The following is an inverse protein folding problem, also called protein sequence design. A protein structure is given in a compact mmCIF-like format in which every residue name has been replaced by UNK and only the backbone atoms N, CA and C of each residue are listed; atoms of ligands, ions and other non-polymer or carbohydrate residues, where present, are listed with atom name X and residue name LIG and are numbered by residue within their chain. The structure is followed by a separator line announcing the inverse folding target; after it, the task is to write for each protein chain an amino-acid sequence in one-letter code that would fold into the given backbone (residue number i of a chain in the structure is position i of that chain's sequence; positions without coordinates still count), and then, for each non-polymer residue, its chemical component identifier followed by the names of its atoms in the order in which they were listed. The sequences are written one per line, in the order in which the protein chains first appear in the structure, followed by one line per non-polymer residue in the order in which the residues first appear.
data_IF_938583668516
#
_entry.id   IF_938583668516
#
_cell.length_a   1.000
_cell.length_b   1.000
_cell.length_c   1.000
_cell.angle_alpha   90.00
_cell.angle_beta   90.00
_cell.angle_gamma   90.00
#
_symmetry.space_group_name_H-M   'P 1'
#
loop_
_entity.id
_entity.type
_entity.pdbx_description
1 polymer ?
#
# COMPACT_ATOMS: atom_id res chain seq x y z
N UNK A 1 -5.00 -8.84 -11.62
CA UNK A 1 -4.77 -8.48 -10.38
C UNK A 1 -3.83 -7.01 -10.55
N UNK A 2 -2.97 -7.30 -10.77
CA UNK A 2 -1.22 -6.20 -11.34
C UNK A 2 -2.13 -5.07 -11.86
N UNK A 3 -2.82 -4.99 -13.14
CA UNK A 3 -3.33 -4.41 -13.55
C UNK A 3 -4.76 -3.12 -13.02
N UNK A 4 -5.60 -3.93 -12.21
CA UNK A 4 -6.48 -3.20 -11.30
C UNK A 4 -5.71 -2.08 -10.10
N UNK A 5 -4.93 -3.01 -9.50
CA UNK A 5 -3.90 -2.39 -8.92
C UNK A 5 -3.10 -1.26 -9.41
N UNK A 6 -2.69 -1.32 -10.35
CA UNK A 6 -1.83 0.08 -11.14
C UNK A 6 -2.93 1.13 -11.47
N UNK A 7 -4.13 0.89 -11.76
CA UNK A 7 -5.25 1.53 -12.22
C UNK A 7 -5.77 2.73 -11.06
N UNK A 8 -6.10 1.93 -9.59
CA UNK A 8 -7.18 1.74 -8.92
C UNK A 8 -5.73 3.40 -7.59
N UNK A 9 -4.46 2.71 -7.70
CA UNK A 9 -3.62 3.16 -7.12
C UNK A 9 -2.70 4.71 -7.37
N UNK A 10 -3.76 4.73 -8.22
CA UNK A 10 -3.08 6.12 -9.42
C UNK A 10 -4.02 6.81 -8.74
N UNK A 11 -4.74 6.95 -7.90
CA UNK A 11 -5.93 8.00 -7.54
C UNK A 11 -5.47 8.73 -6.44
N UNK A 12 -4.82 8.04 -4.92
CA UNK A 12 -4.77 8.49 -4.17
C UNK A 12 -2.80 8.47 -3.39
N UNK A 13 -2.25 8.26 -4.08
CA UNK A 13 -0.72 8.10 -3.86
C UNK A 13 0.64 8.78 -4.41
N UNK A 14 0.43 10.28 -4.71
CA UNK A 14 1.61 10.52 -5.67
C UNK A 14 3.12 10.45 -4.82
N UNK A 15 2.56 10.81 -3.68
CA UNK A 15 4.12 10.91 -2.82
C UNK A 15 4.69 9.61 -2.12
N UNK A 16 3.52 8.59 -1.47
CA UNK A 16 4.11 7.31 -1.62
C UNK A 16 4.26 6.37 -2.63
N UNK A 17 3.52 6.52 -3.44
CA UNK A 17 3.93 5.40 -4.97
C UNK A 17 5.59 5.70 -5.43
N UNK A 18 5.77 6.95 -5.08
CA UNK A 18 7.28 7.31 -5.71
C UNK A 18 8.17 6.34 -5.07
N UNK A 19 8.38 6.58 -4.02
CA UNK A 19 9.27 5.72 -3.11
C UNK A 19 9.00 4.43 -3.31
N UNK A 20 7.63 3.74 -3.31
CA UNK A 20 6.70 2.55 -3.50
C UNK A 20 7.49 1.93 -4.68
N UNK A 21 7.89 3.01 -6.35
CA UNK A 21 7.89 2.74 -7.43
C UNK A 21 9.75 2.13 -7.52
N UNK A 22 10.11 3.01 -6.77
CA UNK A 22 11.69 3.01 -7.00
C UNK A 22 12.44 1.38 -6.53
N UNK A 23 12.17 1.12 -5.24
CA UNK A 23 11.77 0.39 -4.71
C UNK A 23 11.03 -1.10 -5.40
N UNK A 24 10.21 -0.92 -6.07
CA UNK A 24 9.49 -2.19 -6.65
C UNK A 24 10.47 -2.16 -8.39
N UNK A 25 10.93 -1.27 -8.92
CA UNK A 25 11.76 -1.26 -9.98
C UNK A 25 13.53 -1.49 -9.68
N UNK A 26 14.11 -1.30 -8.19
CA UNK A 26 15.30 -2.12 -7.40
C UNK A 26 15.09 -3.57 -7.53
N UNK A 27 13.72 -4.07 -6.97
CA UNK A 27 13.90 -5.51 -6.81
C UNK A 27 13.58 -5.90 -7.78
N UNK A 28 12.73 -5.45 -9.09
CA UNK A 28 12.46 -5.93 -10.52
C UNK A 28 14.01 -6.55 -10.76
N UNK A 29 15.10 -5.42 -10.66
CA UNK A 29 16.28 -5.22 -11.38
C UNK A 29 17.26 -6.33 -10.66
N UNK A 30 16.75 -6.41 -9.25
CA UNK A 30 17.71 -7.42 -8.49
C UNK A 30 17.11 -9.22 -9.08
N UNK A 31 15.58 -9.32 -9.00
CA UNK A 31 15.32 -10.93 -9.35
C UNK A 31 15.75 -11.08 -11.03
N UNK A 32 16.17 -9.99 -11.86
CA UNK A 32 16.15 -10.05 -12.91
C UNK A 32 17.61 -10.39 -13.56
N UNK A 33 18.57 -9.44 -12.59
CA UNK A 33 19.81 -9.89 -12.24
C UNK A 33 20.11 -11.16 -11.43
N UNK A 34 19.59 -11.13 -10.75
CA UNK A 34 19.51 -13.07 -10.06
C UNK A 34 18.77 -14.30 -11.02
N UNK A 35 18.19 -13.77 -11.80
CA UNK A 35 17.49 -15.04 -12.68
C UNK A 35 18.06 -14.89 -14.00
N UNK A 36 18.54 -14.15 -14.52
CA UNK A 36 19.77 -14.45 -15.90
C UNK A 36 21.17 -14.76 -14.71
N UNK A 37 21.37 -14.58 -13.87
CA UNK A 37 22.90 -14.85 -12.90
C UNK A 37 22.80 -16.24 -12.69
N UNK A 38 21.53 -17.03 -12.33
CA UNK A 38 21.65 -17.93 -12.47
C UNK A 38 21.54 -19.35 -13.38
N UNK A 39 21.58 -18.71 -14.33
CA UNK A 39 22.13 -19.24 -15.77
C UNK A 39 23.63 -19.39 -16.06
N UNK A 40 24.31 -18.73 -14.90
CA UNK A 40 26.06 -18.71 -15.08
C UNK A 40 26.76 -19.24 -13.43
N UNK A 41 26.13 -18.52 -12.59
CA UNK A 41 26.93 -19.71 -11.43
C UNK A 41 25.93 -18.85 -10.17
N UNK A 42 26.44 -20.72 -9.37
CA UNK A 42 25.21 -20.56 -7.87
C UNK A 42 25.21 -19.25 -6.86
N UNK A 43 24.49 -18.35 -6.81
CA UNK A 43 24.25 -17.59 -5.75
C UNK A 43 22.55 -17.83 -5.26
N UNK A 44 22.61 -18.44 -3.94
CA UNK A 44 21.41 -18.38 -2.67
C UNK A 44 20.75 -17.54 -2.19
N UNK A 45 21.50 -16.16 -2.19
CA UNK A 45 21.67 -15.20 -1.16
C UNK A 45 20.77 -14.53 -1.71
N UNK A 46 20.15 -14.26 -2.98
CA UNK A 46 19.85 -12.90 -2.94
C UNK A 46 18.15 -13.32 -3.02
N UNK A 47 17.63 -14.58 -3.78
CA UNK A 47 16.21 -14.58 -3.70
C UNK A 47 15.81 -14.45 -2.31
N UNK A 48 16.70 -14.97 -0.94
CA UNK A 48 16.13 -14.60 -0.11
C UNK A 48 16.08 -13.38 0.57
N UNK A 49 16.83 -12.39 0.07
CA UNK A 49 17.10 -11.03 0.33
C UNK A 49 15.58 -10.22 0.01
N UNK A 50 15.16 -11.13 -1.45
CA UNK A 50 13.91 -10.64 -1.96
C UNK A 50 13.04 -11.05 -1.75
N UNK A 51 12.55 -12.08 -1.45
CA UNK A 51 11.38 -12.77 -0.75
C UNK A 51 11.26 -11.63 0.84
N UNK A 52 12.30 -11.32 1.22
CA UNK A 52 12.12 -10.79 2.76
C UNK A 52 11.51 -9.48 2.25
N UNK A 53 12.42 -8.41 1.44
CA UNK A 53 12.16 -7.23 0.94
C UNK A 53 10.46 -7.54 0.52
N UNK A 54 9.91 -8.17 -0.68
CA UNK A 54 8.96 -8.40 -1.05
C UNK A 54 7.62 -8.63 0.20
N UNK A 55 7.65 -9.23 1.58
CA UNK A 55 7.16 -9.18 2.15
C UNK A 55 6.78 -8.05 3.38
N UNK A 56 8.39 -7.69 4.02
CA UNK A 56 7.29 -6.09 4.07
C UNK A 56 7.32 -5.35 3.89
N UNK A 57 7.41 -4.93 2.77
CA UNK A 57 6.97 -4.12 1.65
C UNK A 57 5.19 -4.36 1.03
N UNK A 58 5.06 -5.65 1.25
CA UNK A 58 3.51 -6.03 1.09
C UNK A 58 2.31 -5.75 2.58
N UNK A 59 3.34 -6.00 3.58
CA UNK A 59 3.02 -5.73 5.05
C UNK A 59 2.25 -4.05 5.25
N UNK A 60 3.73 -3.11 4.45
CA UNK A 60 3.84 -1.47 4.36
C UNK A 60 2.20 -1.30 3.51
N UNK A 61 2.03 -1.45 2.53
CA UNK A 61 0.77 -1.62 1.78
C UNK A 61 -0.25 -1.65 2.43
N UNK A 62 -0.48 -2.73 2.81
CA UNK A 62 -1.45 -3.44 3.33
C UNK A 62 -2.47 -2.63 4.72
N UNK A 63 -1.07 -2.79 5.29
CA UNK A 63 -1.11 -1.06 6.57
C UNK A 63 -1.75 -0.04 6.32
N UNK A 64 -0.82 0.43 5.00
CA UNK A 64 -1.37 1.82 4.80
C UNK A 64 -3.18 2.02 3.80
N UNK A 65 -3.23 0.49 3.47
CA UNK A 65 -4.69 0.75 2.86
C UNK A 65 -5.20 0.07 4.23
N UNK A 66 -5.50 -0.26 4.92
CA UNK A 66 -6.41 -0.82 6.19
C UNK A 66 -6.15 0.81 7.08
N UNK A 67 -5.65 1.46 7.16
CA UNK A 67 -5.17 3.28 7.86
C UNK A 67 -6.04 3.71 7.04
N UNK A 68 -5.97 3.79 5.68
CA UNK A 68 -7.01 4.61 5.07
C UNK A 68 -8.69 4.61 5.10
N UNK A 69 -8.41 2.29 5.53
CA UNK A 69 -10.05 2.12 5.15
C UNK A 69 -10.48 2.63 6.93
N UNK A 70 -9.54 2.43 8.21
CA UNK A 70 -9.88 3.21 9.35
C UNK A 70 -10.41 4.85 9.16
N UNK A 71 -9.32 5.55 8.05
CA UNK A 71 -9.60 7.10 8.39
C UNK A 71 -11.01 7.14 7.97
N UNK A 72 -11.39 6.43 6.43
CA UNK A 72 -12.88 6.65 6.34
C UNK A 72 -13.88 6.17 7.14
N UNK A 73 -14.07 5.34 7.65
CA UNK A 73 -14.87 4.40 8.60
C UNK A 73 -15.39 5.72 9.89
N UNK A 74 -14.00 6.37 10.39
CA UNK A 74 -13.99 7.22 11.52
C UNK A 74 -14.74 8.55 11.07
N UNK A 75 -14.21 9.53 9.44
CA UNK A 75 -15.17 10.17 8.92
C UNK A 75 -16.21 9.98 8.85
N UNK A 76 -17.07 8.65 8.10
CA UNK A 76 -18.03 8.65 8.36
C UNK A 76 -18.90 8.85 9.84
N UNK A 77 -18.69 7.68 10.73
CA UNK A 77 -18.90 8.25 11.97
C UNK A 77 -19.06 9.49 12.76
N UNK A 78 -18.17 9.58 12.49
CA UNK A 78 -18.00 11.10 13.33
C UNK A 78 -19.05 12.53 12.11
N UNK A 79 -19.06 12.23 11.25
CA UNK A 79 -20.00 13.08 10.41
C UNK A 79 -21.39 12.59 10.82
N UNK A 80 -22.04 11.36 10.92
CA UNK A 80 -23.21 11.05 11.66
C UNK A 80 -23.61 11.40 12.76
N UNK A 81 -22.45 11.35 13.84
CA UNK A 81 -22.47 11.67 14.74
C UNK A 81 -22.85 12.86 15.06
N UNK A 82 -21.69 14.17 14.71
CA UNK A 82 -22.45 15.60 14.74
C UNK A 82 -23.41 16.05 13.85
N UNK A 83 -24.32 15.37 12.67
CA UNK A 83 -25.52 15.45 12.31
C UNK A 83 -26.63 15.38 13.36
N UNK A 84 -26.40 14.22 13.69
CA UNK A 84 -27.34 13.91 14.80
C UNK A 84 -27.54 15.00 15.97
N UNK A 85 -26.43 15.34 16.23
CA UNK A 85 -25.87 16.26 17.85
C UNK A 85 -26.44 17.23 17.02
N UNK A 86 -26.60 17.73 16.06
CA UNK A 86 -27.14 19.41 15.32
C UNK A 86 -28.47 19.09 15.33
N UNK A 87 -28.94 18.29 15.17
CA UNK A 87 -30.64 17.72 14.84
C UNK A 87 -31.46 17.73 16.42
N UNK A 88 -30.58 17.71 17.56
CA UNK A 88 -31.32 16.78 19.11
C UNK A 88 -31.12 18.57 19.17
N UNK A 89 -29.93 19.48 19.31
CA UNK A 89 -29.93 20.76 19.51
C UNK A 89 -31.05 21.61 19.11
N UNK A 90 -31.51 21.65 17.66
CA UNK A 90 -32.72 21.95 17.29
C UNK A 90 -33.71 21.25 17.91
N UNK A 91 -34.11 20.59 17.98
CA UNK A 91 -35.33 20.17 18.40
C UNK A 91 -35.50 20.18 20.13
N UNK A 92 -34.34 20.55 20.97
CA UNK A 92 -34.58 21.40 22.31
C UNK A 92 -34.99 22.79 22.04
N UNK A 93 -34.67 23.17 21.08
CA UNK A 93 -34.57 24.60 21.07
C UNK A 93 -35.86 25.39 21.09
#
# INVERSE_FOLDING_TARGET
MCILTFWLCRSIQETRTTIHLHLCVCLFIADLVFLTGISYTQSKGGCKVVAGLLHLFFLGSFSWMLLEGVQLYLMVVLVFNTTIRYCIYLLYG
#
